data_IF_366449966000
#
_entry.id   IF_366449966000
#
_cell.length_a   1.000
_cell.length_b   1.000
_cell.length_c   1.000
_cell.angle_alpha   90.00
_cell.angle_beta   90.00
_cell.angle_gamma   90.00
#
_symmetry.space_group_name_H-M   'P 1'
#
loop_
_entity.id
_entity.type
_entity.pdbx_description
1 polymer ?
#
# COMPACT_ATOMS: atom_id res chain seq x y z
N UNK A 1 10.05 -21.68 -11.55
CA UNK A 1 9.99 -21.22 -9.83
C UNK A 1 9.32 -20.24 -9.35
N UNK A 2 8.22 -20.15 -8.97
CA UNK A 2 7.45 -18.86 -8.61
C UNK A 2 8.38 -18.62 -7.39
N UNK A 3 8.50 -17.76 -7.58
CA UNK A 3 9.65 -16.83 -6.22
C UNK A 3 8.21 -16.53 -5.00
N UNK A 4 8.06 -17.40 -4.52
CA UNK A 4 7.11 -16.87 -3.05
C UNK A 4 8.59 -15.67 -2.47
N UNK A 5 8.56 -14.28 -2.63
CA UNK A 5 9.40 -13.36 -2.07
C UNK A 5 8.81 -12.79 -0.62
N UNK A 6 9.50 -13.18 0.68
CA UNK A 6 8.14 -12.93 1.83
C UNK A 6 9.20 -11.69 1.99
N UNK A 7 8.57 -10.51 1.81
CA UNK A 7 8.53 -9.07 1.55
C UNK A 7 8.71 -8.56 3.41
N UNK A 8 8.98 -7.74 3.73
CA UNK A 8 8.82 -6.84 4.78
C UNK A 8 7.72 -5.72 4.76
N UNK A 9 6.77 -5.55 5.11
CA UNK A 9 5.77 -3.99 4.89
C UNK A 9 6.91 -3.09 5.34
N UNK A 10 7.08 -2.46 4.48
CA UNK A 10 7.91 -0.39 4.81
C UNK A 10 6.83 0.22 5.91
N UNK A 11 5.43 0.16 6.01
CA UNK A 11 4.72 0.61 6.97
C UNK A 11 4.82 0.45 7.88
N UNK A 12 3.98 -0.62 8.21
CA UNK A 12 4.72 -1.56 9.72
C UNK A 12 4.91 -2.94 9.90
N UNK A 13 6.35 -2.67 9.35
CA UNK A 13 7.14 -3.74 9.38
C UNK A 13 7.05 -5.19 9.71
N UNK A 14 5.91 -5.88 8.89
CA UNK A 14 5.66 -7.10 9.06
C UNK A 14 5.66 -7.88 7.90
N UNK A 15 6.53 -8.98 8.44
CA UNK A 15 6.76 -9.76 6.75
C UNK A 15 5.41 -10.37 6.55
N UNK A 16 4.96 -10.32 5.01
CA UNK A 16 4.10 -10.77 4.67
C UNK A 16 4.79 -11.41 3.36
N UNK A 17 4.04 -12.42 2.94
CA UNK A 17 4.31 -13.05 1.64
C UNK A 17 3.61 -12.59 0.31
N UNK A 18 4.70 -11.97 -0.74
CA UNK A 18 4.12 -11.15 -1.73
C UNK A 18 4.20 -12.18 -3.12
N UNK A 19 2.88 -12.47 -3.46
CA UNK A 19 3.44 -13.41 -4.90
C UNK A 19 2.97 -12.74 -5.96
N UNK A 20 3.77 -11.42 -6.24
CA UNK A 20 3.70 -10.84 -7.77
C UNK A 20 3.81 -12.01 -9.10
N UNK A 21 4.85 -13.33 -8.66
CA UNK A 21 4.30 -14.30 -9.54
C UNK A 21 2.67 -14.95 -9.86
N UNK A 22 1.86 -14.41 -8.84
CA UNK A 22 0.68 -15.25 -8.41
C UNK A 22 -0.60 -14.51 -7.83
N UNK A 23 -0.45 -13.26 -8.53
CA UNK A 23 -1.52 -11.79 -8.71
C UNK A 23 -2.68 -12.34 -7.99
N UNK A 24 -3.26 -13.64 -8.00
CA UNK A 24 -4.49 -14.10 -7.48
C UNK A 24 -4.91 -13.93 -6.34
N UNK A 25 -3.32 -14.64 -5.58
CA UNK A 25 -2.74 -15.20 -4.18
C UNK A 25 -2.11 -13.89 -3.46
N UNK A 26 -1.86 -13.05 -4.27
CA UNK A 26 -1.16 -11.68 -3.92
C UNK A 26 -1.78 -11.06 -2.46
N UNK A 27 -1.41 -10.37 -1.69
CA UNK A 27 -2.44 -9.86 -0.73
C UNK A 27 -2.35 -8.56 -0.99
N UNK A 28 -2.09 -7.72 -1.95
CA UNK A 28 -2.64 -6.97 -2.79
C UNK A 28 -4.09 -7.02 -3.57
N UNK A 29 -4.29 -8.36 -3.90
CA UNK A 29 -5.33 -8.52 -4.86
C UNK A 29 -6.77 -8.42 -4.24
N UNK A 30 -7.52 -7.93 -4.92
CA UNK A 30 -9.40 -7.28 -4.82
C UNK A 30 -9.45 -6.56 -4.04
N UNK A 31 -7.88 -5.64 -3.67
CA UNK A 31 -7.80 -3.89 -3.49
C UNK A 31 -7.93 -3.24 -4.58
N UNK A 32 -9.03 -3.01 -4.88
CA UNK A 32 -9.70 -1.20 -5.77
C UNK A 32 -9.07 -0.62 -5.39
N UNK A 33 -7.97 0.43 -5.69
CA UNK A 33 -7.62 1.59 -5.32
C UNK A 33 -7.86 2.34 -6.58
N UNK A 34 -8.23 3.89 -6.80
CA UNK A 34 -8.34 4.86 -7.54
C UNK A 34 -6.88 5.09 -7.63
N UNK A 35 -6.88 5.99 -9.10
CA UNK A 35 -5.59 6.61 -9.68
C UNK A 35 -4.77 7.14 -8.65
N UNK A 36 -5.41 8.23 -7.94
CA UNK A 36 -5.07 9.38 -6.81
C UNK A 36 -4.14 8.49 -5.80
N UNK A 37 -5.04 7.15 -5.41
CA UNK A 37 -4.93 6.54 -4.10
C UNK A 37 -3.39 5.60 -5.04
N UNK A 38 -3.38 5.01 -6.04
CA UNK A 38 -2.16 4.32 -6.49
C UNK A 38 -1.05 5.37 -6.74
N UNK A 39 -1.03 6.60 -7.14
CA UNK A 39 -0.02 7.53 -7.55
C UNK A 39 0.48 7.61 -6.42
N UNK A 40 -0.22 8.10 -4.94
CA UNK A 40 0.28 8.31 -3.60
C UNK A 40 0.92 7.16 -3.17
N UNK A 41 0.80 5.80 -3.10
CA UNK A 41 1.18 4.81 -2.72
C UNK A 41 2.81 4.22 -3.59
N UNK A 42 2.52 4.47 -5.26
CA UNK A 42 3.72 4.60 -5.47
C UNK A 42 4.88 5.69 -4.91
N UNK A 43 4.52 6.64 -5.08
CA UNK A 43 5.18 8.11 -4.60
C UNK A 43 5.39 7.93 -3.23
N UNK A 44 5.13 7.21 -2.67
CA UNK A 44 5.56 6.92 -0.58
C UNK A 44 6.30 5.63 -0.67
N UNK A 45 6.13 4.94 -1.43
CA UNK A 45 6.13 3.33 -1.01
C UNK A 45 7.16 2.76 -2.36
N UNK A 46 8.24 2.49 -1.92
CA UNK A 46 8.60 1.35 -3.28
C UNK A 46 8.93 0.73 -3.45
N UNK A 47 8.03 -0.51 -2.18
CA UNK A 47 8.05 -1.63 -2.44
C UNK A 47 6.94 -2.07 -2.05
N UNK A 48 6.66 -3.23 -2.13
CA UNK A 48 4.47 -4.22 -1.50
C UNK A 48 4.26 -3.27 -0.70
N UNK A 49 3.23 -3.17 -0.10
CA UNK A 49 2.55 -3.23 0.99
C UNK A 49 1.91 -4.52 1.46
N UNK A 50 1.83 -5.25 2.65
CA UNK A 50 0.84 -5.86 3.45
C UNK A 50 -0.81 -5.93 2.70
N UNK A 51 -1.46 -6.52 3.25
CA UNK A 51 -3.02 -6.38 3.20
C UNK A 51 -3.56 -5.21 3.81
N UNK A 52 -3.25 -5.49 5.47
CA UNK A 52 -3.60 -4.81 6.51
C UNK A 52 -3.72 -3.42 6.26
N UNK A 53 -2.04 -2.58 5.70
CA UNK A 53 -1.89 -1.67 5.91
C UNK A 53 -2.44 -1.29 4.29
N UNK A 54 -2.65 -2.03 2.77
CA UNK A 54 -3.46 -1.99 1.76
C UNK A 54 -5.28 -1.24 2.28
N UNK A 55 -5.68 -2.31 2.97
CA UNK A 55 -6.83 -1.84 3.54
C UNK A 55 -6.87 -1.23 4.74
N UNK A 56 -5.90 -0.55 5.27
CA UNK A 56 -5.60 0.72 6.31
C UNK A 56 -5.72 1.70 5.02
N UNK A 57 -5.02 1.77 4.01
CA UNK A 57 -4.88 2.96 3.28
C UNK A 57 -6.09 3.13 2.66
N UNK A 58 -6.83 2.16 2.06
CA UNK A 58 -8.11 2.32 1.16
C UNK A 58 -9.20 2.81 2.64
N UNK A 59 -9.22 2.35 4.56
CA UNK A 59 -10.55 2.94 4.49
C UNK A 59 -10.02 3.49 5.75
N UNK A 60 -9.04 3.91 5.65
CA UNK A 60 -8.61 5.62 6.42
C UNK A 60 -7.98 6.31 5.06
N UNK A 61 -9.21 7.06 4.87
CA UNK A 61 -8.46 8.54 3.83
C UNK A 61 -7.45 9.53 4.75
N UNK A 62 -6.11 8.70 4.75
CA UNK A 62 -4.93 9.50 5.44
C UNK A 62 -4.75 10.99 3.90
N UNK A 63 -5.36 10.69 3.09
CA UNK A 63 -5.26 11.67 2.28
C UNK A 63 -5.68 13.09 2.54
N UNK A 64 -6.70 12.81 3.36
CA UNK A 64 -7.37 14.15 3.38
C UNK A 64 -6.55 15.06 4.87
N UNK A 65 -6.01 14.58 5.52
CA UNK A 65 -5.26 15.28 6.72
C UNK A 65 -4.07 15.67 6.36
N UNK A 66 -2.86 14.86 5.74
CA UNK A 66 -1.89 15.16 5.26
C UNK A 66 -2.22 16.84 4.60
N UNK A 67 -3.28 16.72 3.13
CA UNK A 67 -3.41 17.50 2.09
C UNK A 67 -4.07 18.81 3.37
N UNK A 68 -4.85 18.48 3.93
CA UNK A 68 -5.11 19.47 5.30
C UNK A 68 -4.20 20.60 5.97
N UNK A 69 -3.16 19.57 6.56
CA UNK A 69 -2.21 20.25 7.27
C UNK A 69 -1.23 20.47 6.55
N UNK A 70 -0.69 20.88 5.57
CA UNK A 70 0.43 22.01 4.84
C UNK A 70 0.41 22.48 4.39
N UNK A 71 -1.13 22.72 3.99
CA UNK A 71 -2.22 24.17 3.75
C UNK A 71 -2.65 24.88 4.68
N UNK A 72 -2.07 24.72 6.13
CA UNK A 72 -2.82 25.59 7.12
C UNK A 72 -1.63 26.48 7.35
N UNK A 73 -0.35 27.32 6.51
CA UNK A 73 0.37 27.85 6.66
C UNK A 73 0.45 28.78 5.42
N UNK A 74 -0.28 29.58 5.08
CA UNK A 74 0.11 30.80 4.49
C UNK A 74 -1.13 31.46 4.43
#
# INVERSE_FOLDING_TARGET
>A
MCKHEQKSCPRCQQAFECKVGDVLQCQCFGISFSEEEKAFIEGRYSDCLCRNCLLELKQSPVLFTEKFSLDANK
#
